data_IF_994511547193
#
_entry.id   IF_994511547193
#
_cell.length_a   1.000
_cell.length_b   1.000
_cell.length_c   1.000
_cell.angle_alpha   90.00
_cell.angle_beta   90.00
_cell.angle_gamma   90.00
#
_symmetry.space_group_name_H-M   'P 1'
#
loop_
_entity.id
_entity.type
_entity.pdbx_description
1 polymer ?
#
# COMPACT_ATOMS: atom_id res chain seq x y z
N UNK A 1 -16.89 -26.93 -17.51
CA UNK A 1 -17.60 -25.86 -16.72
C UNK A 1 -16.31 -24.51 -16.55
N UNK A 2 -16.91 -23.95 -17.24
CA UNK A 2 -16.05 -22.70 -17.01
C UNK A 2 -15.83 -21.96 -16.07
N UNK A 3 -14.86 -22.10 -15.24
CA UNK A 3 -14.60 -21.40 -13.86
C UNK A 3 -14.39 -20.03 -14.28
N UNK A 4 -15.58 -18.89 -13.57
CA UNK A 4 -15.16 -17.74 -13.89
C UNK A 4 -14.21 -17.10 -13.14
N UNK A 5 -13.17 -16.76 -14.20
CA UNK A 5 -12.14 -16.24 -13.11
C UNK A 5 -12.60 -14.83 -12.73
N UNK A 6 -12.88 -15.26 -11.28
CA UNK A 6 -12.88 -13.95 -10.37
C UNK A 6 -11.74 -13.14 -10.42
N UNK A 7 -11.87 -12.28 -10.63
CA UNK A 7 -10.92 -10.95 -11.48
C UNK A 7 -9.93 -10.63 -9.84
N UNK A 8 -9.10 -11.59 -9.45
CA UNK A 8 -8.78 -11.22 -7.88
C UNK A 8 -7.25 -11.52 -7.85
N UNK A 9 -6.47 -10.21 -8.03
CA UNK A 9 -5.26 -10.78 -7.72
C UNK A 9 -4.68 -11.33 -6.40
N UNK A 10 -4.14 -12.76 -6.71
CA UNK A 10 -3.58 -13.53 -5.94
C UNK A 10 -2.43 -12.58 -4.79
N UNK A 11 -2.34 -13.43 -4.17
CA UNK A 11 -1.29 -12.62 -2.64
C UNK A 11 -0.12 -13.25 -2.98
N UNK A 12 1.06 -12.42 -2.37
CA UNK A 12 2.06 -13.10 -2.24
C UNK A 12 2.62 -14.16 -2.09
N UNK A 13 1.72 -14.90 -1.07
CA UNK A 13 1.99 -16.06 -0.69
C UNK A 13 0.45 -16.86 -0.74
N UNK A 14 0.14 -18.36 -1.74
CA UNK A 14 -1.42 -18.20 -2.39
C UNK A 14 -2.45 -18.90 -0.82
N UNK A 15 -1.57 -19.12 0.37
CA UNK A 15 -2.36 -19.75 1.25
C UNK A 15 -3.04 -18.34 2.28
N UNK A 16 -2.23 -16.97 1.54
CA UNK A 16 -3.49 -16.19 2.29
C UNK A 16 -4.48 -15.08 1.61
N UNK A 17 -4.23 -16.20 -0.22
CA UNK A 17 -5.59 -15.56 -1.12
C UNK A 17 -6.56 -15.04 -0.16
N UNK A 18 -7.43 -16.34 -0.49
CA UNK A 18 -8.90 -16.23 0.51
C UNK A 18 -8.76 -15.29 1.58
N UNK A 19 -8.14 -14.73 2.44
CA UNK A 19 -7.99 -13.96 3.86
C UNK A 19 -7.99 -12.72 2.61
N UNK A 20 -6.71 -12.08 1.88
CA UNK A 20 -7.01 -11.36 0.66
C UNK A 20 -8.36 -10.83 0.23
N UNK A 21 -9.07 -11.79 -0.48
CA UNK A 21 -9.84 -11.63 -0.96
C UNK A 21 -10.90 -10.94 -0.27
N UNK A 22 -11.09 -11.72 1.16
CA UNK A 22 -12.03 -11.23 1.56
C UNK A 22 -12.42 -9.81 2.23
N UNK A 23 -10.85 -9.11 2.60
CA UNK A 23 -10.25 -7.98 2.88
C UNK A 23 -10.77 -6.92 1.85
N UNK A 24 -9.83 -7.47 0.71
CA UNK A 24 -10.13 -6.36 -0.39
C UNK A 24 -11.67 -6.02 -0.53
N UNK A 25 -12.70 -7.47 -0.94
CA UNK A 25 -13.93 -7.28 -1.24
C UNK A 25 -14.25 -6.13 0.23
N UNK A 26 -13.88 -5.81 1.08
CA UNK A 26 -14.54 -5.43 2.24
C UNK A 26 -14.08 -3.61 1.87
N UNK A 27 -12.58 -3.79 1.97
CA UNK A 27 -12.20 -2.36 1.46
C UNK A 27 -13.00 -1.68 0.44
N UNK A 28 -13.09 -2.50 -0.57
CA UNK A 28 -13.98 -1.84 -2.02
C UNK A 28 -14.95 -1.32 -1.28
N UNK A 29 -16.00 -1.86 -0.79
CA UNK A 29 -17.53 -1.47 -0.13
C UNK A 29 -17.15 -0.19 0.55
N UNK A 30 -16.37 -0.25 1.50
CA UNK A 30 -15.97 0.61 2.31
C UNK A 30 -15.53 1.81 2.15
N UNK A 31 -14.38 1.98 1.13
CA UNK A 31 -13.81 2.91 0.15
C UNK A 31 -14.71 3.97 -0.90
N UNK A 32 -15.26 3.31 -1.38
CA UNK A 32 -16.89 3.80 -1.73
C UNK A 32 -17.41 4.43 -1.26
N UNK A 33 -18.02 3.96 0.13
CA UNK A 33 -18.75 4.84 0.72
C UNK A 33 -17.84 5.92 1.78
N UNK A 34 -16.70 5.85 1.95
CA UNK A 34 -15.46 6.79 2.42
C UNK A 34 -15.01 8.16 1.50
N UNK A 35 -14.96 7.83 0.58
CA UNK A 35 -14.61 9.16 -0.76
C UNK A 35 -16.17 9.44 -0.87
N UNK A 36 -17.39 9.00 -0.56
CA UNK A 36 -18.63 9.52 -0.68
C UNK A 36 -18.87 11.30 -0.01
N UNK A 37 -19.27 12.40 -0.41
CA UNK A 37 -18.79 13.67 0.28
C UNK A 37 -20.05 13.75 1.60
N UNK A 38 -21.11 13.07 1.42
CA UNK A 38 -21.87 12.79 2.56
C UNK A 38 -21.76 11.79 3.84
N UNK A 39 -19.91 11.43 3.87
CA UNK A 39 -19.67 10.32 4.80
C UNK A 39 -18.99 11.23 6.03
N UNK A 40 -19.47 11.14 7.23
CA UNK A 40 -18.72 11.60 8.51
C UNK A 40 -17.31 10.85 8.71
N UNK A 41 -16.25 11.45 7.89
CA UNK A 41 -15.19 10.85 8.14
C UNK A 41 -14.92 10.94 9.56
N UNK A 42 -15.42 11.75 10.62
CA UNK A 42 -14.89 11.73 11.84
C UNK A 42 -15.43 11.18 12.68
N UNK A 43 -16.17 9.94 12.59
CA UNK A 43 -16.88 9.13 13.14
C UNK A 43 -16.55 7.54 12.32
N UNK A 44 -16.20 7.42 11.18
CA UNK A 44 -15.71 6.57 10.68
C UNK A 44 -15.04 5.16 11.48
N UNK A 45 -15.09 4.30 12.12
CA UNK A 45 -14.46 2.92 12.44
C UNK A 45 -14.81 2.48 10.85
N UNK A 46 -13.30 1.90 10.62
CA UNK A 46 -12.42 1.23 9.66
C UNK A 46 -13.24 -0.34 9.97
N UNK A 47 -14.68 -0.55 9.06
CA UNK A 47 -15.14 -2.14 9.20
C UNK A 47 -14.36 -2.94 8.80
N UNK A 48 -13.11 -2.94 8.39
CA UNK A 48 -12.17 -4.19 7.54
C UNK A 48 -10.95 -4.43 8.46
N UNK A 49 -10.94 -3.47 9.45
CA UNK A 49 -9.66 -3.30 10.37
C UNK A 49 -9.21 -4.94 10.68
N UNK A 50 -10.21 -5.59 11.30
CA UNK A 50 -9.85 -7.13 11.87
C UNK A 50 -9.64 -8.34 10.34
N UNK A 51 -10.23 -7.73 9.34
CA UNK A 51 -9.80 -8.50 8.50
C UNK A 51 -8.46 -8.29 7.80
N UNK A 52 -8.65 -6.90 7.74
CA UNK A 52 -6.73 -6.88 7.53
C UNK A 52 -5.90 -7.15 8.44
N UNK A 53 -6.09 -6.99 9.57
CA UNK A 53 -4.75 -7.34 10.41
C UNK A 53 -4.97 -9.16 10.28
N UNK A 54 -5.68 -9.77 10.05
CA UNK A 54 -5.83 -11.52 9.98
C UNK A 54 -4.74 -11.76 8.51
N UNK A 55 -5.08 -11.14 7.91
CA UNK A 55 -4.23 -11.38 6.52
C UNK A 55 -3.24 -10.63 6.24
N UNK A 56 -2.82 -8.98 7.48
CA UNK A 56 -1.36 -8.40 7.44
C UNK A 56 -0.54 -9.84 8.18
N UNK A 57 -1.17 -10.38 9.28
CA UNK A 57 -0.29 -10.96 9.96
C UNK A 57 0.30 -12.83 9.34
N UNK A 58 -0.82 -12.74 8.06
CA UNK A 58 -0.56 -14.16 7.40
C UNK A 58 0.77 -13.90 6.60
N UNK A 59 0.75 -12.50 6.02
CA UNK A 59 1.73 -12.20 5.14
C UNK A 59 3.15 -11.87 5.46
N UNK A 60 2.99 -11.35 7.03
CA UNK A 60 3.86 -10.93 7.93
C UNK A 60 4.99 -12.36 7.82
N UNK A 61 4.10 -13.00 8.92
CA UNK A 61 4.48 -14.58 9.13
C UNK A 61 5.30 -15.29 7.74
N UNK A 62 5.03 -15.40 6.83
CA UNK A 62 5.73 -15.71 5.74
C UNK A 62 6.94 -15.26 5.09
N UNK A 63 6.69 -13.21 5.34
CA UNK A 63 7.65 -12.67 4.39
C UNK A 63 8.84 -13.25 5.36
N UNK A 64 8.92 -13.06 6.61
CA UNK A 64 9.92 -13.76 7.86
C UNK A 64 10.47 -15.03 7.18
N UNK A 65 9.94 -15.52 6.81
CA UNK A 65 9.98 -17.35 7.08
C UNK A 65 10.71 -17.86 5.70
N UNK A 66 9.84 -17.31 4.14
CA UNK A 66 10.07 -17.59 3.35
C UNK A 66 11.08 -16.79 2.39
N UNK A 67 11.01 -15.37 2.70
CA UNK A 67 12.03 -13.88 1.96
C UNK A 67 11.52 -14.22 0.37
N UNK A 68 10.68 -14.25 -0.02
CA UNK A 68 10.66 -14.66 -1.52
C UNK A 68 10.50 -13.09 -2.39
N UNK A 69 11.20 -13.33 -3.08
CA UNK A 69 12.33 -12.00 -4.02
C UNK A 69 13.09 -10.99 -3.42
N UNK A 70 13.97 -11.58 -2.46
CA UNK A 70 14.94 -10.67 -2.19
C UNK A 70 14.15 -9.27 -1.46
N UNK A 71 12.68 -9.73 -0.92
CA UNK A 71 12.21 -8.13 -0.42
C UNK A 71 12.74 -8.04 0.85
N UNK A 72 13.46 -6.39 0.91
CA UNK A 72 13.79 -5.66 1.99
C UNK A 72 12.57 -4.98 3.18
N UNK A 73 12.50 -6.21 3.91
CA UNK A 73 11.41 -5.47 4.84
C UNK A 73 11.52 -4.37 5.51
N UNK A 74 13.19 -3.97 5.74
CA UNK A 74 13.25 -2.14 6.41
C UNK A 74 13.09 -1.20 5.56
N UNK A 75 13.29 -1.91 4.06
CA UNK A 75 12.68 -0.31 3.23
C UNK A 75 11.39 -0.30 3.00
N UNK A 76 10.19 -1.22 3.13
CA UNK A 76 8.87 -1.36 2.83
C UNK A 76 8.81 -0.49 4.83
N UNK A 77 9.72 -1.06 5.78
CA UNK A 77 9.09 0.07 6.89
C UNK A 77 9.44 1.63 7.13
N UNK A 78 10.18 1.89 6.11
CA UNK A 78 10.44 3.42 6.27
C UNK A 78 9.34 3.86 5.65
N UNK A 79 9.08 4.81 6.87
CA UNK A 79 7.73 5.94 6.88
C UNK A 79 8.79 7.08 5.78
N UNK A 80 8.13 7.09 4.32
CA UNK A 80 8.61 7.80 3.41
C UNK A 80 7.49 9.18 3.54
N UNK A 81 6.46 8.91 3.10
CA UNK A 81 5.42 10.11 3.09
C UNK A 81 5.60 10.86 3.73
N UNK A 82 5.39 12.08 3.37
CA UNK A 82 5.62 13.44 4.04
C UNK A 82 7.22 13.77 5.03
N UNK A 83 8.05 13.17 4.47
CA UNK A 83 9.42 13.85 5.20
C UNK A 83 10.41 14.71 4.13
N UNK A 84 10.89 15.07 4.41
CA UNK A 84 12.10 16.04 3.74
C UNK A 84 12.80 15.27 2.61
N UNK A 85 12.54 13.71 2.26
CA UNK A 85 13.44 12.85 1.42
C UNK A 85 12.08 12.96 0.21
N UNK A 86 11.23 13.07 0.85
CA UNK A 86 9.41 12.72 -0.52
C UNK A 86 9.02 14.27 -1.07
N UNK A 87 10.21 15.64 -0.22
CA UNK A 87 9.67 16.46 -1.04
C UNK A 87 10.79 16.85 -2.47
N UNK A 88 9.82 16.61 -3.75
CA UNK A 88 10.60 16.77 -5.07
C UNK A 88 12.08 18.28 -4.58
N UNK A 89 13.02 17.53 -4.53
CA UNK A 89 14.27 18.83 -4.13
C UNK A 89 13.89 19.85 -5.25
N UNK A 90 13.28 20.79 -5.56
CA UNK A 90 13.93 22.30 -6.33
C UNK A 90 14.81 21.99 -7.59
N UNK A 91 14.77 21.46 -8.34
CA UNK A 91 15.71 21.45 -9.66
C UNK A 91 16.15 22.75 -9.91
N UNK A 92 16.29 23.39 -9.05
CA UNK A 92 16.15 25.45 -9.49
C UNK A 92 17.89 25.54 -8.71
N UNK A 93 18.74 24.95 -8.81
CA UNK A 93 20.00 25.36 -8.52
C UNK A 93 21.26 24.73 -9.18
N UNK A 94 21.14 25.28 -10.74
CA UNK A 94 21.99 24.81 -11.48
C UNK A 94 22.13 25.56 -12.62
N UNK A 95 22.01 26.75 -12.42
CA UNK A 95 22.03 27.79 -13.44
C UNK A 95 22.72 29.43 -13.15
N UNK A 96 24.06 29.06 -11.88
CA UNK A 96 24.64 30.27 -11.70
C UNK A 96 25.43 29.98 -11.36
N UNK A 97 26.77 29.08 -12.15
CA UNK A 97 27.95 29.59 -12.13
C UNK A 97 28.54 28.92 -13.82
N UNK A 98 29.15 30.21 -14.83
CA UNK A 98 29.57 30.26 -16.04
C UNK A 98 29.45 31.23 -16.90
N UNK A 99 29.69 32.30 -16.32
CA UNK A 99 29.97 33.50 -17.72
C UNK A 99 30.31 34.66 -16.37
N UNK A 100 31.30 34.47 -15.87
CA UNK A 100 31.96 35.85 -15.63
C UNK A 100 33.15 36.31 -16.92
N UNK A 101 33.27 37.47 -16.63
CA UNK A 101 34.08 38.17 -16.86
C UNK A 101 35.35 37.90 -18.51
N UNK A 102 35.03 37.95 -19.43
CA UNK A 102 36.20 38.95 -20.75
C UNK A 102 35.84 38.87 -21.53
#
# INVERSE_FOLDING_TARGET
MQKMSDRHMSSIFPECDQLKQIYDKCFTEFFQKFITPNYRHQYAVNPCERFHEVYKRCVDERLATQRPFEIDLDEIRKEYLNTDDDKLKDRQNRQSTDSEHK
#
